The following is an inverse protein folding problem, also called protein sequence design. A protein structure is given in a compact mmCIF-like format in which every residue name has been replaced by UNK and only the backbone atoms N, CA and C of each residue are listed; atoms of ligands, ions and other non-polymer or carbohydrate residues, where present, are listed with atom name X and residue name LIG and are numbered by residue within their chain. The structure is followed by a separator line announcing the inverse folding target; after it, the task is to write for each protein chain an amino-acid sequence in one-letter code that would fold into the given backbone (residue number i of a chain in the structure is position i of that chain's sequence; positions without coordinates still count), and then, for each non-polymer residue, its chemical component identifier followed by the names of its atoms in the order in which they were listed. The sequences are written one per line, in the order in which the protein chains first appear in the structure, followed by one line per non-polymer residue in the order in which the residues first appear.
data_IF_018233373636
#
_entry.id   IF_018233373636
#
_cell.length_a   1.000
_cell.length_b   1.000
_cell.length_c   1.000
_cell.angle_alpha   90.00
_cell.angle_beta   90.00
_cell.angle_gamma   90.00
#
_symmetry.space_group_name_H-M   'P 1'
#
loop_
_entity.id
_entity.type
_entity.pdbx_description
1 polymer ?
#
# COMPACT_ATOMS: atom_id res chain seq x y z
N UNK A 1 -19.30 -49.61 -28.65
CA UNK A 1 -18.95 -49.02 -27.58
C UNK A 1 -18.00 -47.51 -27.55
N UNK A 2 -18.67 -46.66 -27.21
CA UNK A 2 -17.96 -45.52 -27.28
C UNK A 2 -16.99 -45.44 -25.78
N UNK A 3 -15.82 -44.93 -26.23
CA UNK A 3 -15.51 -43.79 -24.81
C UNK A 3 -13.98 -43.64 -25.66
N UNK A 4 -13.98 -42.13 -25.70
CA UNK A 4 -13.71 -40.45 -25.58
C UNK A 4 -11.95 -40.56 -24.50
N UNK A 5 -11.35 -39.49 -25.56
CA UNK A 5 -10.76 -38.02 -25.04
C UNK A 5 -9.02 -38.56 -24.42
N UNK A 6 -8.24 -38.39 -25.61
CA UNK A 6 -7.70 -36.72 -25.06
C UNK A 6 -7.45 -36.09 -23.93
N UNK A 7 -5.84 -36.34 -23.72
CA UNK A 7 -5.21 -34.89 -23.16
C UNK A 7 -3.90 -35.40 -21.88
N UNK A 8 -3.01 -34.48 -22.06
CA UNK A 8 -1.75 -33.85 -21.26
C UNK A 8 -2.08 -34.34 -20.28
N UNK A 9 -1.04 -35.10 -18.95
CA UNK A 9 -0.75 -35.34 -17.68
C UNK A 9 0.14 -34.45 -17.29
N UNK A 10 -0.35 -32.55 -17.67
CA UNK A 10 0.98 -32.26 -16.43
C UNK A 10 0.42 -31.46 -15.17
N UNK A 11 1.20 -31.85 -14.19
CA UNK A 11 0.42 -32.02 -12.84
C UNK A 11 0.25 -30.98 -12.15
N UNK A 12 -0.62 -30.13 -12.04
CA UNK A 12 -1.35 -28.80 -11.80
C UNK A 12 -0.33 -28.38 -10.40
N UNK A 13 0.50 -29.38 -9.40
CA UNK A 13 0.51 -28.73 -8.63
C UNK A 13 2.19 -28.55 -8.59
N UNK A 14 2.88 -29.03 -9.71
CA UNK A 14 4.79 -28.57 -9.83
C UNK A 14 4.96 -27.43 -9.26
N UNK A 15 4.12 -25.77 -8.64
CA UNK A 15 4.68 -24.49 -8.07
C UNK A 15 4.49 -24.46 -6.70
N UNK A 16 4.15 -25.80 -6.22
CA UNK A 16 4.34 -26.13 -4.56
C UNK A 16 5.60 -26.94 -4.10
N UNK A 17 6.32 -27.14 -5.08
CA UNK A 17 7.65 -27.78 -4.88
C UNK A 17 8.12 -27.12 -4.12
N UNK A 18 8.91 -27.30 -2.92
CA UNK A 18 9.80 -26.44 -2.18
C UNK A 18 11.38 -26.86 -2.50
N UNK A 19 12.55 -26.43 -3.25
CA UNK A 19 13.52 -26.61 -3.25
C UNK A 19 14.21 -27.88 -1.70
N UNK A 20 13.82 -28.95 -1.71
CA UNK A 20 14.78 -29.44 -1.00
C UNK A 20 15.98 -29.23 -1.08
N UNK A 21 17.41 -28.53 -0.57
CA UNK A 21 18.65 -29.00 -0.26
C UNK A 21 19.20 -27.03 -0.08
N UNK A 22 18.98 -27.49 1.35
CA UNK A 22 20.73 -26.05 1.74
C UNK A 22 20.32 -25.87 2.95
N UNK A 23 20.78 -26.94 3.96
CA UNK A 23 20.69 -27.18 5.60
C UNK A 23 22.09 -26.54 5.69
N UNK A 24 22.54 -25.45 6.54
CA UNK A 24 23.66 -25.09 6.89
C UNK A 24 25.17 -24.70 6.90
N UNK A 25 25.82 -23.76 7.24
CA UNK A 25 26.50 -23.79 8.06
C UNK A 25 27.14 -22.35 8.57
N UNK A 26 27.05 -21.93 9.97
CA UNK A 26 27.69 -20.55 10.01
C UNK A 26 29.07 -20.22 9.58
N UNK A 27 29.72 -19.16 10.11
CA UNK A 27 30.88 -18.78 9.77
C UNK A 27 30.97 -16.92 9.94
N UNK A 28 31.33 -16.19 10.64
CA UNK A 28 31.94 -14.74 10.28
C UNK A 28 33.11 -14.97 9.98
N UNK A 29 33.49 -14.47 8.62
CA UNK A 29 34.79 -13.91 8.42
C UNK A 29 35.31 -13.24 7.17
N UNK A 30 35.11 -12.27 7.03
CA UNK A 30 35.45 -11.70 5.47
C UNK A 30 35.18 -10.17 5.33
N UNK A 31 36.43 -9.62 6.19
CA UNK A 31 37.03 -8.17 5.54
C UNK A 31 35.73 -7.93 3.21
N UNK A 32 35.42 -7.06 3.56
CA UNK A 32 34.95 -6.40 2.03
C UNK A 32 33.35 -6.26 2.17
N UNK A 33 33.40 -5.21 2.74
CA UNK A 33 32.06 -3.99 2.36
C UNK A 33 31.44 -3.81 1.02
N UNK A 34 31.37 -5.08 0.65
CA UNK A 34 30.58 -4.54 -1.13
C UNK A 34 29.64 -4.07 -1.12
N UNK A 35 29.42 -2.83 -0.81
CA UNK A 35 28.01 -1.92 -0.87
C UNK A 35 27.42 -1.65 -2.22
N UNK A 36 26.84 -3.34 -2.20
CA UNK A 36 25.66 -3.49 -2.87
C UNK A 36 24.38 -3.09 -2.23
N UNK A 37 23.85 -1.84 -2.52
CA UNK A 37 22.55 -0.98 -1.62
C UNK A 37 21.88 -2.22 -2.25
N UNK A 38 21.75 -3.31 -1.72
CA UNK A 38 20.10 -3.95 -2.10
C UNK A 38 18.90 -2.89 -1.69
N UNK A 39 18.86 -2.01 -2.15
CA UNK A 39 17.21 -1.67 -1.38
C UNK A 39 16.04 -2.03 -1.79
N UNK A 40 16.01 -2.64 -0.06
CA UNK A 40 14.78 -3.38 0.28
C UNK A 40 13.54 -2.92 -0.31
N UNK A 41 12.88 -3.63 -1.12
CA UNK A 41 11.21 -3.17 -1.48
C UNK A 41 10.67 -2.75 -0.49
N UNK A 42 10.05 -1.79 -1.17
CA UNK A 42 8.92 -0.62 -0.55
C UNK A 42 8.15 -0.99 0.48
N UNK A 43 7.69 -1.83 0.21
CA UNK A 43 6.99 -2.61 1.65
C UNK A 43 7.43 -3.37 2.30
N UNK A 44 8.84 -3.62 2.59
CA UNK A 44 9.85 -4.40 3.53
C UNK A 44 10.08 -3.26 4.34
N UNK A 45 9.91 -1.73 4.13
CA UNK A 45 10.28 -0.40 5.14
C UNK A 45 9.49 -0.41 5.95
N UNK A 46 8.36 -0.86 5.53
CA UNK A 46 7.31 -0.05 6.18
C UNK A 46 5.86 -0.97 7.33
N UNK A 47 6.30 -0.30 8.22
CA UNK A 47 5.35 -0.98 9.58
C UNK A 47 4.17 -1.50 9.28
N UNK A 48 3.30 -2.19 10.06
CA UNK A 48 1.49 -2.33 9.63
C UNK A 48 1.09 -1.57 11.05
N UNK A 49 0.17 -0.87 9.92
CA UNK A 49 -0.59 0.14 11.23
C UNK A 49 -2.41 -0.56 10.92
N UNK A 50 -2.75 -0.55 12.04
CA UNK A 50 -4.64 -1.28 12.33
C UNK A 50 -5.48 0.01 12.37
N UNK A 51 -5.94 0.09 11.48
CA UNK A 51 -6.93 1.15 11.84
C UNK A 51 -8.47 0.55 11.79
N UNK A 52 -9.26 0.92 12.91
CA UNK A 52 -11.18 0.88 12.61
C UNK A 52 -11.55 1.54 11.40
N UNK A 53 -11.77 1.27 10.51
CA UNK A 53 -12.61 1.68 9.36
C UNK A 53 -13.90 1.16 9.42
N UNK A 54 -14.83 2.48 9.33
CA UNK A 54 -16.27 1.85 9.07
C UNK A 54 -16.44 1.46 7.49
N UNK A 55 -17.67 1.17 7.21
CA UNK A 55 -18.10 0.10 6.13
C UNK A 55 -18.26 1.38 5.04
N UNK A 56 -18.64 2.61 5.59
CA UNK A 56 -19.42 3.68 4.65
C UNK A 56 -17.50 4.63 4.17
N UNK A 57 -16.64 4.73 5.34
CA UNK A 57 -15.23 4.88 4.73
C UNK A 57 -15.12 4.09 3.95
N UNK A 58 -14.81 2.72 3.70
CA UNK A 58 -14.04 1.82 2.92
C UNK A 58 -14.34 2.09 1.27
N UNK A 59 -15.98 1.88 1.36
CA UNK A 59 -16.73 1.90 0.06
C UNK A 59 -16.05 3.47 -0.52
N UNK A 60 -15.99 4.97 0.43
CA UNK A 60 -15.56 5.53 -0.04
C UNK A 60 -14.10 5.91 -0.97
N UNK A 61 -13.46 4.84 0.16
CA UNK A 61 -11.53 4.41 -0.53
C UNK A 61 -11.95 3.65 -1.78
N UNK A 62 -12.79 2.80 -1.87
CA UNK A 62 -13.47 1.78 -3.01
C UNK A 62 -13.79 2.72 -4.18
N UNK A 63 -14.25 3.34 -3.85
CA UNK A 63 -14.75 4.39 -4.77
C UNK A 63 -13.94 5.64 -5.45
N UNK A 64 -13.34 6.18 -4.61
CA UNK A 64 -12.31 6.81 -5.20
C UNK A 64 -11.15 6.05 -5.79
N UNK A 65 -10.65 5.23 -5.11
CA UNK A 65 -9.37 4.23 -5.70
C UNK A 65 -9.80 3.71 -7.85
N UNK A 66 -11.60 3.81 -7.67
CA UNK A 66 -11.78 3.38 -8.98
C UNK A 66 -11.92 4.83 -9.87
N UNK A 67 -12.37 6.07 -9.44
CA UNK A 67 -12.33 7.13 -10.03
C UNK A 67 -10.85 7.14 -10.92
N UNK A 68 -9.85 7.37 -9.64
CA UNK A 68 -8.44 7.80 -9.95
C UNK A 68 -8.40 6.28 -11.21
N UNK A 69 -8.09 5.64 -11.06
CA UNK A 69 -8.32 4.64 -11.62
C UNK A 69 -8.78 4.50 -13.40
N UNK A 70 -9.88 4.86 -13.23
CA UNK A 70 -10.56 5.08 -14.36
C UNK A 70 -9.88 6.51 -15.04
N UNK A 71 -9.29 7.74 -14.62
CA UNK A 71 -9.00 8.99 -15.01
C UNK A 71 -8.06 8.76 -15.61
N UNK A 72 -6.76 7.70 -15.49
CA UNK A 72 -5.69 8.09 -15.33
C UNK A 72 -5.22 7.86 -17.03
N UNK A 73 -4.41 8.73 -17.78
CA UNK A 73 -3.52 8.40 -18.97
C UNK A 73 -3.08 7.32 -19.06
N UNK A 74 -2.65 7.02 -20.16
CA UNK A 74 -1.45 5.79 -20.57
C UNK A 74 -0.06 6.34 -19.93
N UNK A 75 -0.08 7.32 -19.85
CA UNK A 75 1.36 7.70 -19.27
C UNK A 75 2.01 7.79 -17.97
N UNK A 76 0.12 8.40 -17.03
CA UNK A 76 0.26 8.06 -15.72
C UNK A 76 0.21 6.66 -14.63
N UNK A 77 -0.07 5.61 -15.95
CA UNK A 77 0.04 3.81 -15.73
C UNK A 77 1.04 3.43 -14.99
N UNK A 78 2.32 4.20 -14.55
CA UNK A 78 3.55 3.94 -14.25
C UNK A 78 2.91 2.77 -12.40
N UNK A 79 2.28 3.01 -11.47
CA UNK A 79 2.36 2.31 -10.80
C UNK A 79 0.48 2.03 -9.90
N UNK A 80 0.02 0.89 -9.50
CA UNK A 80 -1.08 1.03 -9.18
C UNK A 80 -1.40 1.86 -8.05
N UNK A 81 -2.39 2.58 -8.23
CA UNK A 81 -3.08 3.58 -6.85
C UNK A 81 -3.91 2.51 -5.90
N UNK A 82 -3.65 2.11 -5.15
CA UNK A 82 -4.92 1.72 -3.54
C UNK A 82 -4.96 1.95 -2.67
N UNK A 83 -6.09 1.69 -1.89
CA UNK A 83 -6.20 2.02 -0.96
C UNK A 83 -5.56 3.10 -0.06
N UNK A 84 -4.21 1.73 0.21
CA UNK A 84 -2.98 1.51 1.18
C UNK A 84 -2.46 3.15 1.05
N UNK A 85 -2.15 3.42 -0.83
CA UNK A 85 -1.41 4.62 -1.48
C UNK A 85 -1.97 5.88 -1.23
N UNK A 86 -3.72 5.92 -1.30
CA UNK A 86 -4.53 6.77 -0.89
C UNK A 86 -4.59 7.27 0.82
N UNK A 87 -4.51 6.13 1.37
CA UNK A 87 -4.49 6.94 3.10
C UNK A 87 -2.97 7.26 3.03
N UNK A 88 -1.81 6.68 2.77
CA UNK A 88 -0.74 7.16 2.51
C UNK A 88 -0.21 8.31 1.89
N UNK A 89 -0.69 8.95 0.86
CA UNK A 89 -0.88 10.46 0.02
C UNK A 89 -1.75 11.22 1.50
N UNK A 90 -2.80 11.17 1.70
CA UNK A 90 -3.42 11.97 2.54
C UNK A 90 -3.03 12.04 3.91
N UNK A 91 -1.95 10.93 4.20
CA UNK A 91 -0.82 11.64 5.93
C UNK A 91 -0.25 12.22 5.36
N UNK A 92 0.48 12.18 4.37
CA UNK A 92 1.40 13.04 3.60
C UNK A 92 0.92 14.16 3.62
N UNK A 93 -0.10 14.48 2.53
CA UNK A 93 -0.27 15.92 2.93
C UNK A 93 -0.94 16.64 4.12
N UNK A 94 -1.51 15.58 4.81
CA UNK A 94 -2.09 16.02 6.61
C UNK A 94 -1.42 17.05 7.24
N UNK A 95 0.52 16.15 6.90
CA UNK A 95 1.72 16.45 7.80
C UNK A 95 1.73 18.26 7.94
N UNK A 96 1.54 18.56 6.47
CA UNK A 96 1.85 19.90 6.91
C UNK A 96 0.46 20.86 6.80
N UNK A 97 -0.62 20.50 7.52
CA UNK A 97 -1.89 21.30 7.59
C UNK A 97 -1.50 21.57 9.59
N UNK A 98 -1.50 22.64 9.49
CA UNK A 98 -1.07 23.51 10.63
C UNK A 98 -2.79 23.59 11.05
N UNK A 99 -2.95 23.12 12.61
CA UNK A 99 -4.17 23.65 13.20
C UNK A 99 -3.98 23.20 14.79
N UNK A 100 -4.99 23.82 16.09
CA UNK A 100 -4.70 23.51 16.92
C UNK A 100 -4.76 22.08 17.62
N UNK A 101 -3.85 21.44 18.24
CA UNK A 101 -3.58 20.09 18.66
C UNK A 101 -4.17 19.76 20.11
N UNK A 102 -3.85 20.97 21.02
CA UNK A 102 -4.23 20.81 22.19
C UNK A 102 -5.68 21.09 23.02
N UNK A 103 -5.79 19.84 23.98
CA UNK A 103 -7.06 19.51 24.70
C UNK A 103 -8.28 19.46 23.74
N UNK A 104 -7.68 18.59 22.27
CA UNK A 104 -9.21 17.77 21.42
C UNK A 104 -10.07 16.73 22.24
N UNK A 105 -11.17 17.02 22.65
CA UNK A 105 -12.21 16.75 23.03
C UNK A 105 -13.04 15.14 22.46
N UNK A 106 -13.08 15.10 21.57
CA UNK A 106 -13.30 14.40 20.81
C UNK A 106 -13.10 14.44 19.24
N UNK A 107 -13.56 13.07 18.46
CA UNK A 107 -13.49 13.24 17.38
C UNK A 107 -14.03 14.36 15.74
N UNK A 108 -14.94 14.60 16.66
CA UNK A 108 -16.06 15.83 16.10
C UNK A 108 -14.82 16.69 15.54
N UNK A 109 -14.57 17.21 16.93
CA UNK A 109 -13.64 18.12 17.20
C UNK A 109 -12.31 18.77 16.61
N UNK A 110 -11.73 17.34 16.42
CA UNK A 110 -10.39 16.81 15.43
C UNK A 110 -10.87 17.34 14.68
N UNK A 111 -12.25 16.99 13.60
CA UNK A 111 -12.40 16.65 12.40
C UNK A 111 -12.57 18.35 11.92
N UNK A 112 -13.60 19.35 13.08
CA UNK A 112 -13.39 20.50 12.50
C UNK A 112 -12.23 21.25 12.75
N UNK A 113 -11.22 21.13 13.50
CA UNK A 113 -10.18 21.89 13.47
C UNK A 113 -9.40 21.63 12.36
N UNK A 114 -8.89 20.58 11.92
CA UNK A 114 -8.77 19.55 10.39
C UNK A 114 -8.85 20.57 9.49
N UNK A 115 -10.43 20.27 9.47
CA UNK A 115 -11.02 21.03 8.59
C UNK A 115 -10.82 22.98 7.97
N UNK A 116 -11.19 23.18 9.07
CA UNK A 116 -10.30 24.67 9.66
C UNK A 116 -9.04 25.14 9.01
N UNK A 117 -8.05 24.00 9.58
CA UNK A 117 -6.77 24.25 9.18
C UNK A 117 -6.76 23.70 7.29
N UNK A 118 -7.26 23.29 6.83
CA UNK A 118 -7.06 22.52 5.46
C UNK A 118 -7.27 23.95 4.88
N UNK A 119 -8.90 24.71 4.58
CA UNK A 119 -9.35 25.83 4.51
C UNK A 119 -8.32 27.21 4.49
N UNK A 120 -7.66 27.43 5.35
CA UNK A 120 -6.84 28.12 5.53
C UNK A 120 -5.27 27.94 4.84
N UNK A 121 -5.15 26.86 4.05
CA UNK A 121 -4.20 26.09 3.76
C UNK A 121 -4.30 26.11 1.95
N UNK A 122 -5.60 26.22 1.08
CA UNK A 122 -5.69 26.50 -0.23
C UNK A 122 -5.33 27.49 -0.77
N UNK A 123 -4.58 27.93 -1.61
CA UNK A 123 -4.50 28.81 -2.43
C UNK A 123 -4.97 28.57 -4.02
N UNK A 124 -5.66 27.39 -3.81
CA UNK A 124 -6.28 26.82 -5.11
C UNK A 124 -7.89 26.58 -5.26
N UNK A 125 -8.54 27.85 -5.18
CA UNK A 125 -9.82 27.97 -5.55
C UNK A 125 -9.74 27.20 -7.21
N UNK A 126 -10.73 26.31 -8.04
CA UNK A 126 -10.88 25.88 -9.17
C UNK A 126 -12.25 27.01 -9.53
#
# INVERSE_FOLDING_TARGET
MADEKTDSGVDPNIWIRQPEGRAGKGGITGTGLDFESKKLPKYKTLDVLTLRITNEDFEFLHNLEREIMKNRSKENRKERITKNTIMRAMLGCFKNVKFNRENIPDENELRIRIMKGLKDHTPWTF
#
